data_IF_623489151984
#
_entry.id   IF_623489151984
#
_cell.length_a   1.000
_cell.length_b   1.000
_cell.length_c   1.000
_cell.angle_alpha   90.00
_cell.angle_beta   90.00
_cell.angle_gamma   90.00
#
_symmetry.space_group_name_H-M   'P 1'
#
loop_
_entity.id
_entity.type
_entity.pdbx_description
1 polymer ?
#
# COMPACT_ATOMS: atom_id res chain seq x y z
N UNK A 1 53.99 9.97 23.82
CA UNK A 1 54.81 9.57 22.22
C UNK A 1 54.12 7.85 22.53
N UNK A 2 54.22 6.69 23.55
CA UNK A 2 53.55 5.81 23.28
C UNK A 2 51.94 5.68 23.26
N UNK A 3 51.25 6.44 24.15
CA UNK A 3 49.59 6.55 24.22
C UNK A 3 49.15 7.51 23.41
N UNK A 4 49.97 8.20 22.43
CA UNK A 4 49.36 9.12 21.10
C UNK A 4 50.03 8.12 19.81
N UNK A 5 50.78 7.31 19.90
CA UNK A 5 50.82 6.00 19.00
C UNK A 5 49.41 4.94 18.96
N UNK A 6 49.19 4.70 20.19
CA UNK A 6 48.16 3.44 20.30
C UNK A 6 46.15 4.74 19.74
N UNK A 7 46.87 5.80 20.14
CA UNK A 7 45.35 6.53 19.66
C UNK A 7 45.45 6.67 18.15
N UNK A 8 46.58 6.65 17.71
CA UNK A 8 46.31 7.14 16.18
C UNK A 8 46.36 5.63 15.29
N UNK A 9 46.53 4.55 16.02
CA UNK A 9 46.50 3.43 15.61
C UNK A 9 45.22 2.92 15.64
N UNK A 10 44.36 3.02 16.97
CA UNK A 10 42.80 2.94 16.66
C UNK A 10 42.26 4.01 15.88
N UNK A 11 42.23 5.29 15.42
CA UNK A 11 42.12 5.55 14.72
C UNK A 11 42.15 5.69 13.55
N UNK A 12 43.26 4.58 12.50
CA UNK A 12 43.73 4.17 11.57
C UNK A 12 42.98 3.15 11.30
N UNK A 13 42.94 2.04 12.30
CA UNK A 13 42.15 0.89 12.21
C UNK A 13 40.62 1.01 11.90
N UNK A 14 39.87 2.10 12.73
CA UNK A 14 38.41 2.42 12.81
C UNK A 14 38.09 3.17 11.59
N UNK A 15 39.64 3.83 10.78
CA UNK A 15 39.06 4.39 9.15
C UNK A 15 39.07 3.02 8.36
N UNK A 16 40.14 2.26 8.46
CA UNK A 16 40.17 1.26 7.74
C UNK A 16 38.75 0.21 7.64
N UNK A 17 38.20 -0.14 8.88
CA UNK A 17 37.28 -0.67 9.01
C UNK A 17 35.84 0.18 8.14
N UNK A 18 36.08 1.41 8.47
CA UNK A 18 34.86 1.81 7.75
C UNK A 18 34.70 1.55 6.06
N UNK A 19 36.17 2.28 5.63
CA UNK A 19 36.42 1.85 4.19
C UNK A 19 36.02 0.46 3.92
N UNK A 20 36.45 -0.44 4.86
CA UNK A 20 36.16 -1.95 4.55
C UNK A 20 34.64 -2.17 4.44
N UNK A 21 34.07 -1.88 5.63
CA UNK A 21 32.49 -1.94 5.06
C UNK A 21 32.08 -1.26 4.30
N UNK A 22 32.33 -0.30 4.01
CA UNK A 22 31.52 0.62 2.51
C UNK A 22 32.20 -0.29 1.37
N UNK A 23 33.17 -0.74 1.29
CA UNK A 23 33.62 -1.26 -0.04
C UNK A 23 32.98 -3.03 -0.06
N UNK A 24 32.84 -3.58 1.12
CA UNK A 24 31.96 -4.66 1.50
C UNK A 24 30.06 -4.47 0.92
N UNK A 25 29.70 -3.37 1.62
CA UNK A 25 28.41 -2.87 0.88
C UNK A 25 28.27 -3.01 -0.51
N UNK A 26 29.23 -2.00 -1.26
CA UNK A 26 29.37 -1.88 -2.64
C UNK A 26 29.19 -3.25 -3.65
N UNK A 27 29.77 -4.36 -2.79
CA UNK A 27 30.26 -5.65 -3.24
C UNK A 27 28.81 -6.41 -3.16
N UNK A 28 28.25 -6.09 -1.85
CA UNK A 28 27.15 -7.22 -1.77
C UNK A 28 26.06 -6.81 -1.72
N UNK A 29 26.01 -5.21 -1.79
CA UNK A 29 24.34 -4.40 -2.13
C UNK A 29 23.46 -4.79 -0.60
N UNK A 30 23.77 -5.26 0.55
CA UNK A 30 22.93 -5.68 1.05
C UNK A 30 23.70 -4.87 2.64
N UNK A 31 22.89 -4.27 3.25
CA UNK A 31 22.90 -4.09 4.70
C UNK A 31 22.03 -5.08 5.59
N UNK A 32 22.57 -5.35 6.75
CA UNK A 32 21.62 -6.15 7.61
C UNK A 32 20.50 -4.81 8.78
N UNK A 33 20.08 -5.47 9.08
CA UNK A 33 19.01 -4.40 9.75
C UNK A 33 20.13 -2.98 11.21
N UNK A 34 21.00 -3.22 11.42
CA UNK A 34 21.89 -2.58 11.94
C UNK A 34 22.77 -1.97 11.21
N UNK A 35 22.19 -2.04 10.36
CA UNK A 35 23.07 -0.67 9.48
C UNK A 35 24.61 -1.25 8.81
N UNK A 36 25.14 -2.69 9.95
CA UNK A 36 26.87 -3.18 9.04
C UNK A 36 26.15 -4.10 7.72
N UNK A 37 26.81 -4.10 6.93
CA UNK A 37 27.05 -4.60 5.14
C UNK A 37 27.24 -6.29 5.62
N UNK A 38 26.35 -6.87 5.16
CA UNK A 38 26.73 -8.35 5.09
C UNK A 38 27.91 -9.26 4.63
N UNK A 39 29.24 -9.97 5.90
CA UNK A 39 29.87 -10.33 4.98
C UNK A 39 29.99 -11.17 3.57
N UNK A 40 30.43 -10.74 2.55
CA UNK A 40 30.53 -11.64 1.48
C UNK A 40 30.90 -13.27 1.60
N UNK A 41 29.44 -14.00 1.53
CA UNK A 41 29.91 -15.31 1.58
C UNK A 41 31.14 -16.38 0.83
N UNK A 42 32.21 -16.87 0.79
CA UNK A 42 33.16 -17.44 0.31
C UNK A 42 32.37 -17.96 -0.72
N UNK A 43 32.82 -17.29 -2.13
CA UNK A 43 32.28 -17.73 -3.59
C UNK A 43 32.57 -19.54 -3.25
N UNK A 44 31.40 -20.27 -3.64
CA UNK A 44 31.34 -21.47 -3.68
C UNK A 44 32.63 -22.45 -4.73
N UNK A 45 32.12 -21.48 -5.85
CA UNK A 45 33.26 -21.73 -7.08
C UNK A 45 33.42 -20.66 -8.06
N UNK A 46 35.01 -20.81 -8.57
CA UNK A 46 34.90 -19.52 -9.20
C UNK A 46 34.50 -18.69 -10.19
N UNK A 47 33.58 -19.21 -10.34
CA UNK A 47 32.30 -18.67 -11.43
C UNK A 47 31.91 -18.01 -11.04
N UNK A 48 31.65 -17.85 -9.49
CA UNK A 48 30.57 -16.84 -8.49
C UNK A 48 32.02 -15.76 -8.52
N UNK A 49 33.22 -15.37 -8.63
CA UNK A 49 34.16 -14.57 -8.42
C UNK A 49 33.73 -13.51 -8.81
N UNK A 50 33.54 -12.27 -9.12
CA UNK A 50 33.51 -10.81 -8.67
C UNK A 50 34.45 -10.77 -9.99
N UNK A 51 35.16 -11.09 -11.05
CA UNK A 51 35.92 -10.77 -11.88
C UNK A 51 35.48 -11.61 -13.24
N UNK A 52 35.06 -12.98 -12.67
CA UNK A 52 33.87 -13.18 -13.60
C UNK A 52 33.22 -12.97 -14.12
N UNK A 53 32.38 -12.58 -13.53
CA UNK A 53 31.25 -12.05 -13.04
C UNK A 53 30.96 -10.58 -14.23
N UNK A 54 32.26 -9.45 -13.99
CA UNK A 54 32.19 -8.42 -14.43
C UNK A 54 32.73 -9.03 -16.17
N UNK A 55 33.76 -9.97 -16.08
CA UNK A 55 34.32 -10.17 -17.52
C UNK A 55 33.20 -10.87 -18.40
N UNK A 56 31.86 -11.60 -17.68
CA UNK A 56 30.80 -12.35 -18.27
C UNK A 56 29.54 -10.78 -19.02
N UNK A 57 29.69 -10.13 -18.12
CA UNK A 57 28.82 -9.17 -18.26
C UNK A 57 29.60 -8.19 -19.30
N UNK A 58 30.81 -7.88 -19.32
CA UNK A 58 31.59 -6.83 -20.80
C UNK A 58 31.31 -8.20 -22.04
N UNK A 59 31.53 -9.82 -21.61
CA UNK A 59 31.15 -10.40 -23.71
C UNK A 59 29.67 -10.01 -23.23
N UNK A 60 28.68 -9.91 -22.20
CA UNK A 60 27.52 -9.72 -22.69
C UNK A 60 26.93 -8.56 -23.53
N UNK A 61 27.55 -7.55 -22.99
CA UNK A 61 27.77 -6.09 -23.79
C UNK A 61 28.11 -6.28 -24.67
N UNK A 62 29.14 -6.78 -25.15
CA UNK A 62 29.85 -6.93 -26.47
C UNK A 62 29.02 -7.68 -27.22
N UNK A 63 28.41 -8.36 -27.07
CA UNK A 63 27.09 -9.47 -27.92
C UNK A 63 26.22 -8.16 -27.91
N UNK A 64 25.91 -7.64 -26.95
CA UNK A 64 24.09 -6.56 -26.88
C UNK A 64 24.74 -5.38 -28.07
N UNK A 65 26.57 -4.82 -28.03
CA UNK A 65 26.50 -3.56 -28.73
C UNK A 65 26.61 -4.40 -30.16
N UNK A 66 27.05 -5.66 -30.65
CA UNK A 66 27.34 -6.07 -31.85
C UNK A 66 25.48 -6.03 -32.35
N UNK A 67 24.50 -6.41 -31.99
CA UNK A 67 23.25 -6.45 -31.96
C UNK A 67 21.90 -5.45 -32.16
N UNK A 68 22.98 -4.32 -31.35
CA UNK A 68 21.60 -3.23 -31.11
C UNK A 68 22.62 -1.98 -31.50
N UNK A 69 22.09 -1.26 -32.50
CA UNK A 69 22.79 0.12 -32.87
C UNK A 69 23.06 0.93 -31.75
N UNK A 70 21.48 1.44 -30.74
CA UNK A 70 21.62 2.47 -30.12
C UNK A 70 23.46 1.89 -28.50
N UNK A 71 23.01 0.54 -28.35
CA UNK A 71 24.42 0.73 -27.45
C UNK A 71 25.45 0.67 -27.80
N UNK A 72 25.75 0.59 -29.21
CA UNK A 72 27.25 1.25 -29.78
C UNK A 72 27.19 2.74 -29.61
N UNK A 73 26.05 3.66 -30.03
CA UNK A 73 26.05 5.05 -30.39
C UNK A 73 26.19 5.51 -28.74
N UNK A 74 25.50 4.78 -27.49
CA UNK A 74 26.07 4.41 -26.13
C UNK A 74 27.26 5.02 -25.90
N UNK A 75 27.76 3.69 -26.51
CA UNK A 75 28.97 3.44 -26.22
C UNK A 75 30.25 4.74 -26.87
N UNK A 76 29.93 4.83 -27.85
CA UNK A 76 30.84 5.82 -28.70
C UNK A 76 30.48 7.48 -28.16
N UNK A 77 29.11 7.85 -27.82
CA UNK A 77 28.85 8.87 -26.94
C UNK A 77 29.91 8.65 -25.65
N UNK A 78 29.89 7.73 -24.74
CA UNK A 78 31.03 7.37 -23.52
C UNK A 78 32.24 7.99 -23.95
N UNK A 79 32.54 6.95 -24.88
CA UNK A 79 34.11 7.24 -25.21
C UNK A 79 34.59 8.75 -25.89
N UNK A 80 33.67 9.19 -26.73
CA UNK A 80 33.72 11.05 -26.89
C UNK A 80 33.72 12.21 -25.99
N UNK A 81 32.73 11.78 -25.05
CA UNK A 81 32.27 12.90 -23.55
C UNK A 81 32.29 11.93 -22.58
N UNK A 82 33.45 11.69 -22.28
CA UNK A 82 33.42 10.88 -20.49
C UNK A 82 33.18 12.18 -19.56
N UNK A 83 33.48 13.16 -20.12
CA UNK A 83 32.78 13.87 -18.81
C UNK A 83 30.99 14.43 -18.79
N UNK A 84 30.53 13.71 -19.81
CA UNK A 84 29.50 13.47 -19.65
C UNK A 84 28.53 12.45 -18.21
N UNK A 85 29.63 11.43 -17.88
CA UNK A 85 29.28 10.42 -17.14
C UNK A 85 29.88 10.63 -16.04
N UNK A 86 30.79 11.38 -15.65
CA UNK A 86 31.83 11.49 -14.62
C UNK A 86 31.52 12.87 -14.04
N UNK A 87 30.80 12.58 -12.40
CA UNK A 87 30.13 13.89 -11.38
C UNK A 87 31.18 14.80 -11.47
N UNK A 88 31.70 15.80 -12.46
CA UNK A 88 32.43 16.84 -12.15
C UNK A 88 32.24 17.47 -9.98
N UNK A 89 33.85 16.96 -9.28
CA UNK A 89 33.79 17.60 -8.50
C UNK A 89 33.36 18.68 -8.03
N UNK A 90 32.19 18.68 -7.02
CA UNK A 90 31.59 20.61 -6.59
C UNK A 90 32.23 21.20 -6.74
N UNK A 91 33.48 21.54 -6.61
CA UNK A 91 34.43 22.32 -6.39
C UNK A 91 35.20 22.88 -7.83
N UNK A 92 35.49 21.96 -8.60
CA UNK A 92 35.91 22.57 -9.92
C UNK A 92 34.95 23.24 -10.78
N UNK A 93 35.28 24.61 -11.29
CA UNK A 93 34.52 25.05 -12.27
C UNK A 93 35.27 24.22 -13.69
N UNK A 94 33.77 24.18 -14.50
CA UNK A 94 34.08 23.71 -15.19
C UNK A 94 34.86 24.28 -16.44
N UNK A 95 35.83 23.77 -16.54
CA UNK A 95 36.92 24.21 -17.87
C UNK A 95 36.68 24.50 -19.12
N UNK A 96 35.18 23.74 -19.51
CA UNK A 96 34.56 23.92 -20.70
C UNK A 96 33.66 24.63 -21.28
N UNK A 97 33.56 25.63 -20.23
CA UNK A 97 32.38 26.69 -20.37
C UNK A 97 32.69 27.94 -20.39
N UNK A 98 33.10 28.72 -21.61
CA UNK A 98 33.18 30.28 -21.39
C UNK A 98 32.37 31.33 -20.30
N UNK A 99 32.89 32.04 -20.07
CA UNK A 99 31.96 33.12 -19.00
C UNK A 99 31.09 33.63 -19.39
N UNK A 100 31.03 33.51 -20.88
CA UNK A 100 29.89 34.20 -21.86
C UNK A 100 28.81 33.33 -21.70
N UNK A 101 28.86 31.76 -21.84
CA UNK A 101 27.36 30.77 -21.46
C UNK A 101 27.04 30.78 -20.29
N UNK A 102 28.00 30.67 -18.86
CA UNK A 102 27.87 30.48 -17.94
C UNK A 102 26.56 31.98 -17.28
N UNK A 103 27.30 32.98 -17.97
CA UNK A 103 26.11 34.27 -17.71
C UNK A 103 24.89 33.92 -18.39
N UNK A 104 24.51 33.55 -19.32
CA UNK A 104 23.59 33.34 -20.10
C UNK A 104 22.75 32.22 -19.74
N UNK A 105 23.45 31.48 -18.59
CA UNK A 105 22.77 29.73 -18.03
C UNK A 105 21.89 30.98 -17.02
N UNK A 106 22.99 31.50 -15.96
CA UNK A 106 22.57 32.36 -14.95
C UNK A 106 21.76 33.33 -15.26
N UNK A 107 21.38 33.96 -16.25
CA UNK A 107 20.32 34.67 -16.63
C UNK A 107 19.12 33.81 -17.26
N UNK A 108 18.91 32.88 -17.67
CA UNK A 108 17.78 32.09 -18.20
C UNK A 108 16.90 31.44 -16.59
N UNK A 109 18.15 31.53 -15.69
CA UNK A 109 17.12 30.79 -14.56
C UNK A 109 17.27 31.97 -13.72
N UNK A 110 17.50 33.20 -13.55
CA UNK A 110 17.43 34.73 -12.90
C UNK A 110 16.33 34.63 -12.41
N UNK A 111 15.11 34.61 -12.87
CA UNK A 111 13.94 34.51 -12.71
C UNK A 111 13.32 33.24 -11.75
N UNK A 112 14.13 32.07 -11.71
CA UNK A 112 13.59 30.45 -11.09
C UNK A 112 14.27 31.23 -9.37
N UNK A 113 15.30 32.06 -9.47
CA UNK A 113 15.90 32.23 -8.08
C UNK A 113 15.00 32.92 -6.94
N UNK A 114 14.58 34.02 -7.27
CA UNK A 114 13.79 34.75 -6.56
C UNK A 114 12.24 33.92 -5.91
N UNK A 115 11.78 33.38 -7.30
CA UNK A 115 10.71 32.68 -6.95
C UNK A 115 10.91 31.27 -6.10
N UNK A 116 11.86 30.68 -6.28
CA UNK A 116 12.02 29.79 -5.41
C UNK A 116 12.54 30.55 -4.04
N UNK A 117 13.30 31.69 -3.74
CA UNK A 117 13.02 31.54 -2.61
C UNK A 117 11.87 32.55 -2.07
N UNK A 118 10.94 32.62 -2.56
CA UNK A 118 9.78 33.40 -2.73
C UNK A 118 8.83 32.39 -2.18
N UNK A 119 8.96 31.18 -2.34
CA UNK A 119 8.27 29.88 -2.29
C UNK A 119 9.08 29.17 -1.24
N UNK A 120 10.08 29.23 -0.95
CA UNK A 120 10.73 28.71 0.36
C UNK A 120 10.37 29.31 1.55
N UNK A 121 10.24 30.62 1.48
CA UNK A 121 9.77 31.79 2.74
C UNK A 121 8.22 31.20 3.04
N UNK A 122 7.47 31.16 1.77
CA UNK A 122 5.94 30.94 2.36
C UNK A 122 5.70 29.25 2.85
N UNK A 123 6.87 28.55 2.21
CA UNK A 123 6.61 27.33 2.87
C UNK A 123 7.37 27.71 4.69
N UNK A 124 8.33 28.20 5.00
CA UNK A 124 8.58 28.55 6.08
C UNK A 124 7.37 29.51 6.82
N UNK A 125 6.58 29.91 6.55
CA UNK A 125 5.71 30.13 7.47
C UNK A 125 4.47 29.24 7.25
N UNK A 126 4.53 28.38 6.69
CA UNK A 126 3.52 27.33 7.64
C UNK A 126 4.00 26.39 8.48
N UNK A 127 2.77 26.29 9.85
CA UNK A 127 3.47 26.02 11.29
C UNK A 127 3.17 24.48 10.39
N UNK A 128 4.93 23.75 10.64
CA UNK A 128 4.00 22.07 10.50
C UNK A 128 3.24 22.07 12.30
N UNK A 129 2.56 21.04 11.83
CA UNK A 129 1.57 21.10 12.99
C UNK A 129 2.31 20.48 14.06
N UNK A 130 1.94 20.54 15.55
CA UNK A 130 2.81 20.35 16.88
C UNK A 130 3.16 18.68 16.53
N UNK A 131 4.58 18.21 16.99
CA UNK A 131 5.07 17.01 16.89
C UNK A 131 3.88 16.02 18.14
N UNK A 132 3.01 16.90 19.11
CA UNK A 132 2.18 16.54 20.41
C UNK A 132 1.06 16.19 19.80
N UNK A 133 0.35 16.65 18.91
CA UNK A 133 -1.06 16.53 17.90
C UNK A 133 -0.69 15.38 17.30
N UNK A 134 0.07 15.57 16.40
CA UNK A 134 0.46 14.47 15.47
C UNK A 134 0.71 13.05 16.54
N UNK A 135 1.15 12.80 17.34
CA UNK A 135 1.34 11.53 18.49
C UNK A 135 0.26 11.51 19.26
N UNK A 136 -0.58 12.56 19.67
CA UNK A 136 -1.85 11.93 20.52
C UNK A 136 -2.66 11.60 19.04
N UNK A 137 -2.87 11.68 17.60
CA UNK A 137 -3.17 11.19 16.80
C UNK A 137 -2.76 9.74 16.57
N UNK A 138 -1.47 9.33 16.89
CA UNK A 138 -1.33 7.81 16.53
C UNK A 138 -1.47 7.38 17.84
N UNK A 139 -1.89 8.01 19.40
CA UNK A 139 -2.32 7.51 20.29
C UNK A 139 -3.70 6.94 20.15
N UNK A 140 -4.21 7.94 19.57
CA UNK A 140 -5.61 7.50 19.45
C UNK A 140 -5.97 6.58 18.41
N UNK A 141 -5.27 6.47 17.73
CA UNK A 141 -5.01 4.77 16.38
C UNK A 141 -5.63 3.43 17.15
N UNK A 142 -5.39 3.23 18.76
CA UNK A 142 -5.31 1.38 19.11
C UNK A 142 -6.92 1.97 19.73
N UNK A 143 -7.61 2.51 20.30
CA UNK A 143 -8.82 3.09 20.60
C UNK A 143 -9.78 3.15 19.49
N UNK A 144 -9.87 3.56 18.34
CA UNK A 144 -10.51 3.11 17.26
C UNK A 144 -10.26 2.24 16.28
N UNK A 145 -9.38 1.63 16.58
CA UNK A 145 -9.39 -0.41 15.94
C UNK A 145 -10.34 -1.16 16.90
N UNK A 146 -10.43 -0.58 18.14
CA UNK A 146 -10.74 -2.02 19.39
C UNK A 146 -12.56 -1.31 19.12
N UNK A 147 -12.99 0.05 19.23
CA UNK A 147 -13.93 0.67 18.54
C UNK A 147 -15.10 -0.10 17.39
N UNK A 148 -13.70 0.15 16.41
CA UNK A 148 -14.44 -0.84 15.02
C UNK A 148 -14.39 -2.22 15.21
N UNK A 149 -13.57 -2.62 15.93
CA UNK A 149 -13.53 -4.72 16.28
C UNK A 149 -15.18 -4.75 17.38
N UNK A 150 -15.53 -3.87 17.76
CA UNK A 150 -16.93 -4.33 19.14
C UNK A 150 -18.08 -3.92 17.87
N UNK A 151 -17.94 -2.52 17.13
CA UNK A 151 -18.63 -2.14 16.06
C UNK A 151 -19.36 -3.29 15.37
N UNK A 152 -18.02 -4.27 14.76
CA UNK A 152 -18.36 -5.29 13.68
C UNK A 152 -18.91 -6.59 14.04
N UNK A 153 -18.41 -6.74 15.51
CA UNK A 153 -19.03 -7.73 16.36
C UNK A 153 -21.02 -7.69 16.55
N UNK A 154 -20.75 -5.95 17.18
CA UNK A 154 -22.42 -6.08 16.76
C UNK A 154 -23.16 -5.82 15.40
N UNK A 155 -22.77 -5.57 14.90
CA UNK A 155 -23.24 -5.76 13.80
C UNK A 155 -24.03 -7.69 13.24
N UNK A 156 -22.54 -7.74 13.71
CA UNK A 156 -22.53 -9.82 13.03
C UNK A 156 -24.04 -10.00 14.16
N UNK A 157 -24.26 -9.74 15.26
CA UNK A 157 -24.99 -10.19 16.51
C UNK A 157 -26.38 -9.26 15.90
N UNK A 158 -26.39 -7.98 15.32
CA UNK A 158 -27.90 -7.55 14.64
C UNK A 158 -28.40 -8.33 13.86
N UNK A 159 -27.54 -8.47 12.99
CA UNK A 159 -27.57 -9.42 11.76
C UNK A 159 -28.69 -11.00 11.87
N UNK A 160 -27.83 -11.70 12.51
CA UNK A 160 -27.98 -12.69 13.26
C UNK A 160 -29.24 -13.02 14.19
N UNK A 161 -29.57 -11.76 14.64
CA UNK A 161 -30.69 -11.10 15.42
C UNK A 161 -32.09 -10.60 14.39
N UNK A 162 -31.93 -9.91 13.22
CA UNK A 162 -32.62 -9.71 12.51
C UNK A 162 -33.16 -10.80 11.62
N UNK A 163 -32.31 -12.12 11.05
CA UNK A 163 -32.76 -13.22 10.58
C UNK A 163 -33.34 -13.99 11.71
N UNK A 164 -33.24 -14.16 13.09
CA UNK A 164 -33.68 -15.24 13.80
C UNK A 164 -35.74 -14.54 13.61
N UNK A 165 -35.80 -13.35 14.26
CA UNK A 165 -36.74 -12.49 14.01
C UNK A 165 -37.74 -12.75 12.91
N UNK A 166 -36.77 -12.67 12.00
CA UNK A 166 -37.50 -12.53 10.72
C UNK A 166 -38.28 -14.08 10.61
N UNK A 167 -37.83 -15.39 10.83
CA UNK A 167 -38.05 -16.32 10.54
C UNK A 167 -38.92 -16.88 11.50
N UNK A 168 -38.94 -16.17 13.07
CA UNK A 168 -40.24 -16.25 13.78
C UNK A 168 -41.46 -15.61 13.76
N UNK A 169 -41.44 -14.02 12.68
CA UNK A 169 -42.55 -13.89 12.13
C UNK A 169 -43.00 -14.21 11.23
N UNK A 170 -42.10 -14.88 10.17
CA UNK A 170 -42.76 -15.45 9.07
C UNK A 170 -43.66 -16.55 9.60
N UNK A 171 -43.00 -17.73 10.71
CA UNK A 171 -43.76 -18.61 11.00
C UNK A 171 -44.97 -18.26 11.64
N UNK A 172 -44.81 -17.06 12.39
CA UNK A 172 -46.18 -16.10 13.03
C UNK A 172 -47.37 -16.24 12.22
N UNK A 173 -46.68 -15.34 10.85
CA UNK A 173 -48.06 -15.24 9.60
C UNK A 173 -48.29 -16.61 9.49
N UNK A 174 -47.23 -17.64 9.09
CA UNK A 174 -47.78 -18.37 8.01
C UNK A 174 -48.91 -19.23 9.11
N UNK A 175 -48.62 -19.97 9.99
CA UNK A 175 -49.25 -20.83 10.60
C UNK A 175 -50.66 -20.06 11.85
N UNK A 176 -50.39 -18.74 12.23
CA UNK A 176 -51.03 -17.93 13.14
C UNK A 176 -52.05 -17.10 12.67
N UNK A 177 -51.50 -16.14 11.44
CA UNK A 177 -52.58 -15.51 11.11
C UNK A 177 -53.20 -16.82 9.52
N UNK A 178 -52.36 -17.39 8.51
CA UNK A 178 -52.71 -17.65 7.38
C UNK A 178 -53.81 -18.64 7.77
N UNK A 179 -52.82 -19.88 8.36
CA UNK A 179 -53.62 -21.43 8.95
C UNK A 179 -54.65 -21.24 9.71
N UNK A 180 -54.60 -20.05 10.59
CA UNK A 180 -55.88 -19.77 11.47
C UNK A 180 -57.14 -19.29 10.72
N UNK A 181 -57.03 -18.44 9.59
CA UNK A 181 -57.66 -18.11 8.58
C UNK A 181 -58.16 -18.55 7.89
N UNK A 182 -57.63 -20.30 7.25
CA UNK A 182 -58.20 -21.12 6.17
C UNK A 182 -58.83 -21.99 6.92
N UNK A 183 -58.85 -22.07 8.28
CA UNK A 183 -59.34 -22.92 9.14
C UNK A 183 -60.58 -22.07 9.71
N UNK A 184 -61.22 -21.05 9.88
CA UNK A 184 -61.95 -20.15 9.63
C UNK A 184 -62.80 -20.48 8.57
N UNK A 185 -62.04 -19.96 7.40
CA UNK A 185 -62.90 -19.72 6.36
C UNK A 185 -63.42 -21.45 5.83
N UNK A 186 -62.79 -22.59 5.56
CA UNK A 186 -63.43 -23.81 6.27
C UNK A 186 -64.76 -23.93 6.91
N UNK A 187 -64.44 -23.64 8.04
CA UNK A 187 -65.81 -23.49 9.29
C UNK A 187 -66.70 -22.36 8.89
N UNK A 188 -66.72 -21.37 8.20
CA UNK A 188 -67.46 -20.87 7.90
C UNK A 188 -68.59 -21.55 6.13
N UNK A 189 -67.33 -21.95 5.32
CA UNK A 189 -68.36 -22.70 4.20
C UNK A 189 -68.70 -24.22 4.85
N UNK A 190 -68.40 -24.59 5.73
CA UNK A 190 -69.05 -25.73 6.80
C UNK A 190 -70.36 -25.56 6.81
N UNK A 191 -70.69 -24.39 7.89
CA UNK A 191 -71.71 -23.19 8.84
C UNK A 191 -72.89 -23.22 6.90
N UNK A 192 -72.21 -22.91 6.21
CA UNK A 192 -73.03 -22.00 4.90
C UNK A 192 -73.53 -22.91 4.29
N UNK A 193 -73.07 -24.89 4.16
CA UNK A 193 -73.58 -25.75 3.54
C UNK A 193 -74.49 -26.20 4.56
N UNK A 194 -74.70 -26.38 5.83
CA UNK A 194 -75.50 -26.54 6.90
C UNK A 194 -76.91 -25.63 6.90
N UNK A 195 -76.18 -24.37 6.83
CA UNK A 195 -77.60 -23.50 6.86
C UNK A 195 -77.91 -23.31 5.20
N UNK A 196 -77.90 -24.00 4.28
CA UNK A 196 -78.45 -24.26 2.78
C UNK A 196 -78.93 -25.83 2.98
N UNK A 197 -79.00 -26.43 3.54
CA UNK A 197 -79.48 -27.42 3.82
C UNK A 197 -80.48 -27.18 4.92
N UNK A 198 -80.37 -26.69 6.15
CA UNK A 198 -81.64 -26.35 7.35
C UNK A 198 -82.69 -25.34 6.15
N UNK A 199 -81.97 -24.30 5.15
CA UNK A 199 -83.51 -23.62 4.69
C UNK A 199 -83.67 -24.55 3.46
N UNK A 200 -83.34 -25.49 2.98
CA UNK A 200 -84.10 -26.60 2.09
C UNK A 200 -84.80 -27.38 2.40
N UNK A 201 -84.84 -27.62 3.66
CA UNK A 201 -85.70 -28.38 4.94
C UNK A 201 -86.92 -27.99 5.26
N UNK A 202 -86.60 -25.88 5.26
CA UNK A 202 -87.65 -25.87 6.04
C UNK A 202 -88.60 -25.04 4.67
N UNK A 203 -87.58 -24.58 3.69
CA UNK A 203 -88.63 -24.60 2.52
C UNK A 203 -90.02 -25.92 1.76
N UNK A 204 -89.31 -27.34 1.84
CA UNK A 204 -89.87 -28.59 2.20
C UNK A 204 -90.98 -28.47 3.32
N UNK A 205 -90.28 -27.59 4.56
CA UNK A 205 -91.57 -27.84 5.60
C UNK A 205 -93.17 -27.56 5.23
N UNK A 206 -92.55 -25.92 4.92
CA UNK A 206 -93.21 -25.04 4.34
C UNK A 206 -94.28 -25.36 3.46
N UNK A 207 -93.87 -25.61 2.49
CA UNK A 207 -94.37 -26.24 1.60
C UNK A 207 -95.44 -27.72 1.60
N UNK A 208 -95.57 -28.14 2.81
CA UNK A 208 -96.09 -28.69 2.97
C UNK A 208 -97.30 -28.81 3.95
N UNK A 209 -97.61 -27.81 4.58
CA UNK A 209 -98.20 -27.34 5.63
C UNK A 209 -99.11 -25.96 5.24
N UNK A 210 -98.66 -25.48 3.44
CA UNK A 210 -99.39 -24.43 2.68
C UNK A 210 -100.28 -25.58 1.27
N UNK A 211 -100.56 -27.12 1.53
CA UNK A 211 -100.86 -27.89 0.86
C UNK A 211 -102.15 -28.74 1.55
#
# INVERSE_FOLDING_TARGET
>A
MALESDAVAGATIELLEARLRRLTYLLTGTTDWTGVPTTPEKPASLDETVSRRLARLESELERLSRGVPAVRDILQLHDRNPDLFQTTPPHQIPEGLTTQTLASIVLSYATAFPETASRLTSLNDLPVPDAQSSAALIDLQPQLDRLAQTQSEQAAEISELRVRTARVLQRWYDVGLVGSGECWAEWEGRLEDVEREVRRGEVVRQGREEA
#
